data_IF_881268751234
#
_entry.id   IF_881268751234
#
_cell.length_a   1.000
_cell.length_b   1.000
_cell.length_c   1.000
_cell.angle_alpha   90.00
_cell.angle_beta   90.00
_cell.angle_gamma   90.00
#
_symmetry.space_group_name_H-M   'P 1'
#
loop_
_entity.id
_entity.type
_entity.pdbx_description
1 polymer ?
#
# COMPACT_ATOMS: atom_id res chain seq x y z
N UNK A 1 25.47 8.96 -3.24
CA UNK A 1 24.16 7.88 -3.97
C UNK A 1 23.36 8.08 -3.48
N UNK A 2 22.61 7.81 -4.38
CA UNK A 2 21.00 8.26 -4.31
C UNK A 2 20.19 6.76 -3.71
N UNK A 3 19.42 7.07 -2.91
CA UNK A 3 18.76 6.31 -2.06
C UNK A 3 17.69 6.02 -2.48
N UNK A 4 17.40 4.60 -2.68
CA UNK A 4 16.29 3.70 -3.70
C UNK A 4 15.59 3.08 -2.62
N UNK A 5 14.04 3.66 -2.65
CA UNK A 5 12.89 2.74 -2.44
C UNK A 5 12.10 2.51 -2.88
N UNK A 6 11.57 0.70 -2.48
CA UNK A 6 10.64 0.67 -2.87
C UNK A 6 9.34 0.41 -2.53
N UNK A 7 7.86 1.16 -2.81
CA UNK A 7 6.84 1.25 -1.87
C UNK A 7 5.41 0.14 -2.56
N UNK A 8 5.39 -0.37 -3.73
CA UNK A 8 4.58 -0.97 -3.80
C UNK A 8 4.93 -2.29 -4.91
N UNK A 9 4.37 -3.73 -5.03
CA UNK A 9 4.92 -4.26 -6.10
C UNK A 9 3.44 -5.12 -6.13
N UNK A 10 3.08 -5.41 -7.69
CA UNK A 10 1.93 -6.17 -8.21
C UNK A 10 2.39 -7.05 -9.20
N UNK A 11 2.03 -8.43 -9.35
CA UNK A 11 2.45 -9.81 -10.18
C UNK A 11 1.19 -9.84 -11.04
N UNK A 12 1.56 -9.89 -12.14
CA UNK A 12 0.15 -11.09 -13.15
C UNK A 12 0.43 -12.45 -13.14
N UNK A 13 2.13 -12.62 -13.15
CA UNK A 13 2.18 -14.09 -13.04
C UNK A 13 3.76 -14.29 -11.97
N UNK A 14 3.91 -15.21 -12.18
CA UNK A 14 5.40 -15.67 -11.47
C UNK A 14 6.33 -15.08 -12.20
N UNK A 15 6.23 -14.94 -13.49
CA UNK A 15 6.99 -14.55 -14.68
C UNK A 15 7.04 -12.83 -15.13
N UNK A 16 5.76 -12.05 -14.50
CA UNK A 16 5.98 -10.85 -14.94
C UNK A 16 5.44 -9.76 -13.72
N UNK A 17 6.28 -9.44 -13.05
CA UNK A 17 5.48 -8.50 -11.92
C UNK A 17 6.71 -7.07 -12.10
N UNK A 18 6.00 -6.34 -11.42
CA UNK A 18 6.73 -4.75 -11.34
C UNK A 18 6.46 -4.28 -9.78
N UNK A 19 7.60 -3.31 -9.64
CA UNK A 19 8.02 -2.69 -8.31
C UNK A 19 7.93 -1.18 -8.77
N UNK A 20 7.57 -0.40 -8.10
CA UNK A 20 7.60 0.88 -7.94
C UNK A 20 7.93 1.25 -6.47
N UNK A 21 8.37 2.77 -6.82
CA UNK A 21 8.99 3.45 -5.35
C UNK A 21 9.58 4.70 -6.33
N UNK A 22 10.57 4.96 -4.87
CA UNK A 22 11.42 6.61 -5.60
C UNK A 22 13.07 6.16 -6.05
N UNK A 23 13.36 6.99 -6.44
CA UNK A 23 15.56 6.83 -6.69
C UNK A 23 15.72 8.53 -6.40
N UNK A 24 16.43 8.68 -5.07
CA UNK A 24 16.77 10.55 -5.39
C UNK A 24 15.00 11.36 -5.12
N UNK A 25 15.03 12.04 -6.32
CA UNK A 25 13.71 12.79 -6.23
C UNK A 25 13.06 12.42 -7.41
N UNK A 26 13.48 11.17 -8.10
CA UNK A 26 12.92 10.73 -9.57
C UNK A 26 11.77 9.39 -9.22
N UNK A 27 10.90 9.05 -9.99
CA UNK A 27 10.48 7.77 -9.92
C UNK A 27 11.05 6.29 -10.17
N UNK A 28 10.99 5.50 -9.55
CA UNK A 28 11.58 4.22 -9.48
C UNK A 28 10.52 3.39 -10.15
N UNK A 29 10.61 2.40 -11.19
CA UNK A 29 9.90 1.60 -11.62
C UNK A 29 10.61 0.33 -12.29
N UNK A 30 10.82 -1.41 -11.42
CA UNK A 30 11.35 -2.13 -11.96
C UNK A 30 10.55 -3.29 -12.21
N UNK A 31 10.86 -3.67 -13.32
CA UNK A 31 10.34 -4.98 -14.08
C UNK A 31 10.51 -6.46 -13.63
N UNK A 32 9.93 -7.48 -13.61
CA UNK A 32 10.80 -8.86 -12.95
C UNK A 32 9.98 -9.39 -14.71
N UNK A 33 11.27 -9.61 -15.68
CA UNK A 33 10.89 -10.33 -16.93
C UNK A 33 11.06 -12.34 -16.72
N UNK A 34 10.66 -12.85 -15.28
CA UNK A 34 11.21 -14.17 -15.13
C UNK A 34 12.03 -15.01 -15.15
N UNK A 35 13.19 -13.80 -15.00
CA UNK A 35 14.63 -14.17 -14.55
C UNK A 35 15.48 -13.14 -14.26
N UNK A 36 14.99 -11.65 -14.02
CA UNK A 36 15.53 -10.89 -13.26
C UNK A 36 14.61 -9.21 -13.15
N UNK A 37 15.10 -8.85 -11.84
CA UNK A 37 14.49 -6.96 -12.37
C UNK A 37 15.31 -6.35 -12.52
N UNK A 38 15.10 -5.34 -13.05
CA UNK A 38 15.78 -4.70 -14.22
C UNK A 38 14.73 -2.67 -14.34
N UNK A 39 15.36 -2.16 -14.39
CA UNK A 39 15.20 -0.85 -14.05
C UNK A 39 14.08 -0.37 -15.53
N UNK A 40 13.21 0.31 -15.21
CA UNK A 40 12.27 0.92 -16.68
C UNK A 40 12.50 2.09 -16.43
N UNK A 41 12.61 3.07 -17.63
CA UNK A 41 12.46 4.19 -17.81
C UNK A 41 11.23 5.02 -17.66
N UNK A 42 10.57 5.77 -16.55
CA UNK A 42 9.21 6.21 -16.48
C UNK A 42 9.43 7.68 -16.88
N UNK A 43 8.26 8.32 -16.78
CA UNK A 43 8.41 9.82 -17.05
C UNK A 43 8.29 10.31 -15.65
N UNK A 44 8.90 11.65 -15.35
CA UNK A 44 9.25 12.51 -14.27
C UNK A 44 8.38 13.83 -14.65
N UNK A 45 7.55 14.43 -13.35
CA UNK A 45 6.71 15.45 -13.71
C UNK A 45 7.71 16.89 -13.02
N UNK A 46 8.54 17.63 -14.41
CA UNK A 46 9.24 18.69 -13.53
C UNK A 46 10.64 17.91 -12.95
N UNK A 47 11.29 19.24 -12.38
CA UNK A 47 12.02 18.98 -11.77
C UNK A 47 12.48 18.44 -10.37
N UNK A 48 11.96 18.58 -10.22
CA UNK A 48 11.19 18.73 -8.18
C UNK A 48 11.19 17.23 -7.72
N UNK A 49 10.20 16.98 -6.36
CA UNK A 49 10.08 15.68 -5.81
C UNK A 49 9.07 15.05 -6.87
N UNK A 50 9.19 13.60 -7.40
CA UNK A 50 8.52 12.65 -7.59
C UNK A 50 8.73 11.41 -7.13
N UNK A 51 7.36 10.40 -6.83
CA UNK A 51 7.27 9.36 -6.04
C UNK A 51 6.17 8.46 -6.43
N UNK A 52 6.17 7.30 -6.57
CA UNK A 52 4.84 6.15 -7.26
C UNK A 52 4.84 5.37 -5.51
N UNK A 53 3.67 5.50 -5.37
CA UNK A 53 3.25 4.79 -3.94
C UNK A 53 2.51 3.49 -4.16
N UNK A 54 1.66 3.36 -5.23
CA UNK A 54 0.95 2.27 -5.42
C UNK A 54 1.00 1.70 -6.88
N UNK A 55 1.05 0.14 -7.54
CA UNK A 55 1.05 -0.43 -8.61
C UNK A 55 0.15 -1.44 -8.54
N UNK A 56 -0.46 -1.60 -9.95
CA UNK A 56 -1.57 -2.58 -10.29
C UNK A 56 -1.45 -2.94 -11.68
N UNK A 57 -1.02 -4.38 -12.01
CA UNK A 57 -0.81 -5.46 -13.05
C UNK A 57 -2.13 -6.07 -13.66
N UNK A 58 -2.87 -5.18 -14.75
CA UNK A 58 -4.33 -5.75 -15.26
C UNK A 58 -3.25 -7.33 -16.05
N UNK A 59 -2.51 -6.75 -16.81
CA UNK A 59 -1.48 -7.66 -17.81
C UNK A 59 -0.59 -7.26 -18.17
N UNK A 60 0.64 -8.51 -18.45
CA UNK A 60 1.61 -7.94 -19.18
C UNK A 60 2.05 -6.82 -19.81
N UNK A 61 0.38 -5.97 -20.59
CA UNK A 61 0.72 -4.94 -21.36
C UNK A 61 -0.02 -3.77 -21.17
N UNK A 62 -0.83 -3.65 -19.47
CA UNK A 62 -1.81 -3.13 -18.94
C UNK A 62 -1.29 -3.03 -17.39
N UNK A 63 -0.58 -2.27 -17.02
CA UNK A 63 0.09 -1.31 -15.59
C UNK A 63 -0.13 -0.33 -15.60
N UNK A 64 -0.97 -0.22 -14.02
CA UNK A 64 -1.10 0.95 -13.41
C UNK A 64 0.10 1.78 -12.39
N UNK A 65 0.53 2.93 -12.41
CA UNK A 65 1.40 3.35 -11.36
C UNK A 65 0.81 4.89 -10.84
N UNK A 66 0.69 4.22 -9.77
CA UNK A 66 0.23 6.13 -9.06
C UNK A 66 1.13 6.24 -7.82
N UNK A 67 0.96 7.88 -8.07
CA UNK A 67 1.59 8.60 -6.65
C UNK A 67 1.46 10.41 -6.57
N UNK A 68 2.53 11.17 -6.07
CA UNK A 68 2.54 11.91 -5.93
C UNK A 68 3.71 13.09 -6.86
N UNK A 69 3.47 13.97 -7.50
CA UNK A 69 4.68 15.11 -7.99
C UNK A 69 4.66 16.37 -7.25
N UNK A 70 5.40 16.93 -7.38
CA UNK A 70 5.82 18.54 -6.81
C UNK A 70 5.14 18.59 -5.25
N UNK A 71 5.82 17.56 -3.96
CA UNK A 71 5.56 17.52 -2.98
C UNK A 71 4.31 17.38 -2.49
N UNK A 72 3.49 16.66 -3.27
CA UNK A 72 1.89 16.52 -2.94
C UNK A 72 0.99 17.47 -3.71
N UNK A 73 1.85 18.37 -4.59
CA UNK A 73 0.34 19.19 -5.23
C UNK A 73 -0.34 18.86 -5.96
N UNK A 74 0.23 17.38 -6.99
CA UNK A 74 -0.01 17.33 -8.10
C UNK A 74 -0.04 15.83 -8.13
N UNK A 75 -1.55 15.42 -8.47
CA UNK A 75 -1.71 13.76 -8.52
C UNK A 75 -0.69 13.22 -8.99
N UNK A 76 0.13 12.00 -9.43
CA UNK A 76 1.10 11.51 -10.64
C UNK A 76 0.18 9.77 -10.71
N UNK A 77 -0.07 9.57 -12.06
CA UNK A 77 -0.38 8.55 -12.34
C UNK A 77 0.24 8.06 -14.29
N UNK A 78 0.45 7.30 -14.11
CA UNK A 78 1.36 6.63 -14.87
C UNK A 78 0.60 5.36 -15.79
N UNK A 79 0.86 4.89 -16.74
CA UNK A 79 0.02 3.79 -17.61
C UNK A 79 0.98 3.26 -18.37
N UNK A 80 1.51 1.92 -18.54
CA UNK A 80 2.05 1.17 -19.15
C UNK A 80 1.07 0.44 -20.20
N UNK A 81 1.48 0.57 -21.74
CA UNK A 81 0.87 0.34 -22.72
C UNK A 81 1.40 -1.19 -23.37
N UNK A 82 2.40 -1.80 -22.43
CA UNK A 82 3.12 -2.82 -23.29
C UNK A 82 4.72 -2.62 -23.85
N UNK A 83 4.67 -0.89 -23.95
CA UNK A 83 6.13 -0.57 -24.68
C UNK A 83 6.83 0.51 -24.06
N UNK A 84 5.83 1.63 -23.23
CA UNK A 84 6.45 2.63 -22.66
C UNK A 84 5.71 3.01 -21.46
N UNK A 85 5.96 3.63 -20.74
CA UNK A 85 4.87 4.25 -19.43
C UNK A 85 4.61 5.65 -20.04
N UNK A 86 3.82 6.34 -19.73
CA UNK A 86 3.21 7.32 -20.24
C UNK A 86 2.43 8.11 -19.19
N UNK A 87 2.59 9.17 -18.88
CA UNK A 87 1.49 10.19 -17.97
C UNK A 87 -0.07 9.83 -18.25
N UNK A 88 -0.89 9.73 -17.41
CA UNK A 88 -2.28 10.11 -17.85
C UNK A 88 -2.81 11.28 -16.92
N UNK A 89 -3.56 12.20 -17.70
CA UNK A 89 -4.12 13.33 -16.71
C UNK A 89 -5.22 12.68 -15.71
N UNK A 90 -5.21 13.77 -14.76
CA UNK A 90 -5.98 13.01 -13.42
C UNK A 90 -6.51 14.18 -12.77
N UNK A 91 -7.57 14.07 -12.27
CA UNK A 91 -7.93 15.39 -11.28
C UNK A 91 -7.25 16.04 -9.94
N UNK A 92 -7.18 17.18 -9.84
CA UNK A 92 -6.61 17.68 -8.32
C UNK A 92 -7.21 18.34 -7.92
N UNK A 93 -8.48 17.95 -7.10
CA UNK A 93 -9.28 18.65 -6.17
C UNK A 93 -9.18 19.58 -5.17
N UNK A 94 -8.11 19.39 -4.75
CA UNK A 94 -7.39 19.83 -3.39
C UNK A 94 -6.57 21.10 -3.73
N UNK A 95 -6.72 22.19 -3.06
CA UNK A 95 -6.07 23.53 -3.65
C UNK A 95 -4.62 22.73 -2.82
N UNK A 96 -4.31 22.39 -2.26
CA UNK A 96 -2.77 22.21 -1.58
C UNK A 96 -2.26 21.13 -1.83
N UNK A 97 -3.02 19.80 -1.73
CA UNK A 97 -2.10 19.18 -1.99
C UNK A 97 -2.97 17.89 -2.65
N UNK A 98 -2.43 16.94 -3.20
CA UNK A 98 -3.35 15.82 -3.89
C UNK A 98 -2.74 14.74 -3.90
N UNK A 99 -2.45 13.67 -3.61
CA UNK A 99 -1.39 12.40 -3.40
C UNK A 99 -2.65 11.07 -3.30
N UNK A 100 -1.83 10.29 -3.95
CA UNK A 100 -2.72 9.19 -4.43
C UNK A 100 -1.50 8.31 -3.70
N UNK A 101 -1.89 7.03 -2.42
CA UNK A 101 -1.16 5.83 -2.06
C UNK A 101 -1.49 4.75 -2.57
N UNK A 102 -2.60 4.41 -3.13
CA UNK A 102 -3.22 2.82 -3.78
C UNK A 102 -4.01 3.10 -5.03
N UNK A 103 -3.70 1.57 -5.40
CA UNK A 103 -4.11 1.54 -7.09
C UNK A 103 -4.91 0.31 -7.01
N UNK A 104 -5.94 -0.29 -7.56
CA UNK A 104 -6.46 -1.41 -8.22
C UNK A 104 -6.92 -1.47 -9.13
N UNK A 105 -6.61 -2.45 -9.77
CA UNK A 105 -7.71 -2.74 -11.23
C UNK A 105 -8.15 -4.02 -11.49
N UNK A 106 -9.55 -3.67 -11.40
CA UNK A 106 -10.49 -5.09 -11.60
C UNK A 106 -10.32 -5.17 -12.88
N UNK A 107 -10.32 -4.61 -13.85
CA UNK A 107 -10.49 -5.06 -15.10
C UNK A 107 -8.89 -3.24 -16.18
N UNK A 108 -9.23 -3.76 -17.43
CA UNK A 108 -8.59 -2.64 -18.44
C UNK A 108 -9.57 -1.21 -18.29
N UNK A 109 -10.88 -1.10 -17.91
CA UNK A 109 -11.73 -0.32 -18.37
C UNK A 109 -12.28 0.33 -16.62
N UNK A 110 -11.38 -0.37 -15.52
CA UNK A 110 -12.33 -0.35 -14.17
C UNK A 110 -10.93 -0.26 -12.92
N UNK A 111 -10.47 0.78 -13.02
CA UNK A 111 -9.09 0.98 -11.93
C UNK A 111 -9.53 2.66 -10.88
N UNK A 112 -9.13 2.01 -9.57
CA UNK A 112 -9.56 3.08 -8.17
C UNK A 112 -8.21 3.19 -8.34
N UNK A 113 -8.15 4.34 -7.99
CA UNK A 113 -7.42 5.35 -7.02
C UNK A 113 -7.54 5.72 -5.70
N UNK A 114 -6.50 6.13 -4.99
CA UNK A 114 -7.08 6.62 -3.35
C UNK A 114 -5.61 7.18 -2.53
N UNK A 115 -6.29 8.26 -1.78
CA UNK A 115 -4.94 8.65 -1.18
C UNK A 115 -6.27 10.03 -0.45
N UNK A 116 -5.44 10.79 -0.45
CA UNK A 116 -5.40 12.25 0.20
C UNK A 116 -5.96 13.33 -0.77
N UNK A 117 -6.66 14.62 -0.74
CA UNK A 117 -6.64 15.83 -0.77
C UNK A 117 -6.65 17.01 0.08
N UNK A 118 -5.85 17.92 0.32
CA UNK A 118 -6.27 18.93 1.62
C UNK A 118 -6.33 20.03 0.33
N UNK A 119 -7.09 20.84 0.86
CA UNK A 119 -7.88 22.46 0.90
C UNK A 119 -7.62 23.34 1.58
N UNK A 120 -6.94 24.37 1.92
CA UNK A 120 -6.95 25.37 2.52
C UNK A 120 -8.00 25.56 3.27
N UNK A 121 -8.71 25.62 4.29
CA UNK A 121 -9.42 25.94 5.00
C UNK A 121 -9.78 27.60 4.82
N UNK A 122 -10.76 28.14 4.63
CA UNK A 122 -11.27 29.09 4.99
C UNK A 122 -10.91 29.62 6.41
N UNK A 123 -11.04 31.10 6.75
CA UNK A 123 -9.91 31.53 8.40
C UNK A 123 -10.50 30.56 9.68
N UNK A 124 -9.48 29.58 9.70
CA UNK A 124 -9.25 28.60 10.02
C UNK A 124 -7.68 28.43 10.37
N UNK A 125 -6.92 27.82 11.72
CA UNK A 125 -5.15 27.18 11.65
C UNK A 125 -4.98 25.90 11.13
N UNK A 126 -6.21 24.70 10.66
CA UNK A 126 -5.77 23.61 10.44
C UNK A 126 -5.83 23.14 9.17
N UNK A 127 -4.90 22.83 8.61
CA UNK A 127 -4.79 21.67 7.52
C UNK A 127 -5.94 20.88 7.20
N UNK A 128 -7.26 20.31 6.27
CA UNK A 128 -7.51 19.54 6.72
C UNK A 128 -7.26 18.71 5.58
N UNK A 129 -7.17 17.16 5.66
CA UNK A 129 -7.13 16.38 4.44
C UNK A 129 -8.76 15.29 4.84
N UNK A 130 -8.90 15.44 3.06
CA UNK A 130 -9.98 14.40 2.96
C UNK A 130 -9.84 13.40 2.08
N UNK A 131 -9.93 12.23 2.13
CA UNK A 131 -10.16 10.71 1.27
C UNK A 131 -10.26 11.49 -0.21
N UNK A 132 -9.39 11.24 -1.15
CA UNK A 132 -9.02 10.94 -2.74
C UNK A 132 -9.59 9.72 -3.31
N UNK A 133 -10.64 9.58 -4.16
CA UNK A 133 -10.64 8.63 -4.65
C UNK A 133 -11.12 9.05 -6.01
N UNK A 134 -10.16 8.41 -6.79
CA UNK A 134 -10.20 8.44 -8.42
C UNK A 134 -10.83 7.26 -9.36
N UNK A 135 -12.00 7.18 -10.20
CA UNK A 135 -12.03 6.22 -10.64
C UNK A 135 -11.72 6.11 -12.35
N UNK A 136 -11.33 5.27 -12.79
CA UNK A 136 -10.66 5.22 -14.72
C UNK A 136 -12.35 4.29 -15.11
N UNK A 137 -12.42 4.71 -16.09
CA UNK A 137 -14.01 4.49 -16.83
C UNK A 137 -13.49 3.55 -18.45
N UNK A 138 -11.89 3.72 -18.29
CA UNK A 138 -11.36 2.97 -19.57
C UNK A 138 -11.51 4.19 -20.62
N UNK A 139 -11.60 5.73 -19.98
CA UNK A 139 -10.98 6.93 -20.65
C UNK A 139 -10.59 7.97 -20.75
N UNK A 140 -11.49 8.31 -19.45
CA UNK A 140 -11.10 9.00 -18.29
C UNK A 140 -10.96 8.91 -16.81
N UNK A 141 -9.99 9.44 -16.23
CA UNK A 141 -9.72 9.25 -14.50
C UNK A 141 -11.12 10.85 -14.36
N UNK A 142 -11.79 10.49 -13.04
CA UNK A 142 -13.11 10.94 -12.57
C UNK A 142 -12.96 11.34 -11.14
N UNK A 143 -12.97 11.60 -10.47
CA UNK A 143 -13.10 12.21 -8.75
C UNK A 143 -14.44 11.36 -8.51
N UNK A 144 -14.41 10.77 -7.87
CA UNK A 144 -16.00 10.15 -6.77
C UNK A 144 -15.80 10.48 -5.53
N UNK A 145 -16.88 11.29 -5.07
CA UNK A 145 -17.42 11.65 -3.66
C UNK A 145 -17.25 10.30 -3.13
N UNK A 146 -16.48 10.07 -1.81
CA UNK A 146 -16.22 9.30 -0.81
C UNK A 146 -16.60 10.16 0.28
N UNK A 147 -16.65 9.10 1.31
CA UNK A 147 -17.17 9.57 2.91
C UNK A 147 -15.89 10.14 3.86
N UNK A 148 -16.36 11.54 4.36
CA UNK A 148 -15.40 11.78 4.80
C UNK A 148 -15.87 12.47 6.66
N UNK A 149 -15.80 11.20 7.47
CA UNK A 149 -16.50 10.96 8.85
C UNK A 149 -16.36 11.66 9.69
N UNK A 150 -14.85 12.84 9.57
CA UNK A 150 -14.05 13.10 10.61
C UNK A 150 -14.34 14.68 10.12
N UNK A 151 -14.48 15.86 11.12
CA UNK A 151 -14.07 17.12 10.74
C UNK A 151 -13.05 17.56 10.37
N UNK A 152 -11.89 16.94 11.27
CA UNK A 152 -10.14 16.72 10.91
C UNK A 152 -9.60 16.29 9.98
N UNK A 153 -8.95 15.39 9.97
CA UNK A 153 -8.28 15.04 8.47
C UNK A 153 -9.04 13.47 7.99
N UNK A 154 -8.78 13.24 7.18
CA UNK A 154 -9.17 11.87 6.67
C UNK A 154 -8.49 11.33 5.20
N UNK A 155 -7.85 9.79 5.55
CA UNK A 155 -7.07 9.68 4.42
C UNK A 155 -7.10 7.97 4.19
N UNK A 156 -6.94 7.81 3.18
CA UNK A 156 -6.64 6.39 2.40
C UNK A 156 -5.33 5.96 2.23
N UNK A 157 -5.27 4.66 2.34
CA UNK A 157 -3.39 4.35 2.51
C UNK A 157 -3.68 3.22 0.78
N UNK A 158 -5.02 2.56 0.90
CA UNK A 158 -4.61 1.48 -0.25
C UNK A 158 -6.09 1.05 -0.84
N UNK A 159 -6.60 0.47 -1.24
CA UNK A 159 -7.76 0.06 -2.14
C UNK A 159 -7.16 -1.34 -3.18
N UNK A 160 -8.56 -2.12 -2.42
CA UNK A 160 -8.74 -3.68 -3.51
C UNK A 160 -9.89 -3.73 -4.39
N UNK A 161 -10.22 -3.89 -5.58
CA UNK A 161 -11.05 -3.61 -6.39
C UNK A 161 -11.25 -5.39 -6.90
N UNK A 162 -12.30 -5.95 -6.29
CA UNK A 162 -12.42 -7.28 -7.37
C UNK A 162 -13.03 -7.15 -8.07
N UNK A 163 -14.09 -6.31 -8.65
CA UNK A 163 -14.94 -6.20 -9.65
C UNK A 163 -15.69 -4.91 -9.56
N UNK A 164 -16.40 -4.68 -11.10
CA UNK A 164 -16.60 -3.12 -10.87
C UNK A 164 -17.89 -2.19 -9.70
N UNK A 165 -18.45 -4.10 -9.01
CA UNK A 165 -19.42 -3.71 -8.26
C UNK A 165 -18.78 -4.02 -6.63
N UNK A 166 -17.80 -3.95 -6.33
CA UNK A 166 -16.89 -4.59 -4.91
C UNK A 166 -15.94 -4.10 -4.73
N UNK A 167 -15.32 -3.36 -4.41
CA UNK A 167 -14.43 -2.59 -3.85
C UNK A 167 -14.16 -2.18 -2.78
N UNK A 168 -12.92 -2.10 -1.76
CA UNK A 168 -12.47 -2.16 -0.35
C UNK A 168 -11.48 -1.10 -0.56
N UNK A 169 -11.53 0.43 0.23
CA UNK A 169 -10.37 1.52 0.68
C UNK A 169 -10.26 1.28 2.16
N UNK A 170 -9.23 1.34 2.84
CA UNK A 170 -9.00 1.48 4.00
C UNK A 170 -7.76 2.75 4.05
N UNK A 171 -7.70 2.93 5.82
CA UNK A 171 -7.03 4.29 6.42
C UNK A 171 -7.21 4.81 7.09
N UNK A 172 -7.41 5.75 7.68
CA UNK A 172 -7.89 6.13 9.07
C UNK A 172 -8.65 7.75 9.24
N UNK A 173 -9.51 8.17 10.21
CA UNK A 173 -9.83 9.43 10.31
C UNK A 173 -9.75 10.02 11.73
N UNK A 174 -9.16 11.21 11.78
CA UNK A 174 -9.16 11.78 13.03
C UNK A 174 -10.59 11.29 13.62
N UNK A 175 -10.19 11.53 15.18
CA UNK A 175 -11.09 11.59 16.30
C UNK A 175 -10.25 12.80 17.43
N UNK A 176 -10.68 13.45 18.36
CA UNK A 176 -10.14 14.16 19.46
C UNK A 176 -9.10 13.63 19.52
N UNK A 177 -8.05 13.94 19.62
CA UNK A 177 -6.62 13.80 19.47
C UNK A 177 -5.94 12.41 18.96
N UNK A 178 -6.91 11.37 18.40
CA UNK A 178 -6.01 9.96 18.02
C UNK A 178 -6.69 9.91 17.15
N UNK A 179 -6.77 8.73 16.14
CA UNK A 179 -7.35 7.99 14.78
C UNK A 179 -7.42 7.07 14.91
N UNK A 180 -8.69 6.86 14.59
CA UNK A 180 -9.73 5.50 13.91
C UNK A 180 -9.46 5.01 12.85
N UNK A 181 -9.84 3.58 12.81
CA UNK A 181 -10.06 3.06 11.12
C UNK A 181 -10.65 3.54 10.18
N UNK A 182 -10.95 3.82 9.06
CA UNK A 182 -11.43 4.09 8.01
C UNK A 182 -11.55 2.87 7.10
N UNK A 183 -12.84 2.43 6.84
CA UNK A 183 -13.36 1.46 5.97
C UNK A 183 -14.29 1.67 5.22
N UNK A 184 -14.17 1.84 3.81
CA UNK A 184 -15.02 2.14 2.64
C UNK A 184 -14.84 1.21 1.69
N UNK A 185 -16.52 1.05 1.34
CA UNK A 185 -16.65 0.05 0.52
C UNK A 185 -17.49 0.33 -0.36
N UNK A 186 -17.60 -0.13 -1.39
CA UNK A 186 -17.98 0.64 -2.61
C UNK A 186 -18.99 -0.77 -3.10
N UNK A 187 -20.35 -0.68 -3.76
CA UNK A 187 -21.28 -1.53 -4.21
C UNK A 187 -22.06 -1.39 -5.35
N UNK A 188 -21.18 -0.90 -5.96
CA UNK A 188 -21.05 -0.52 -7.56
C UNK A 188 -22.46 0.79 -7.80
N UNK A 189 -22.33 1.42 -6.56
CA UNK A 189 -23.61 2.94 -6.63
C UNK A 189 -22.82 3.87 -6.17
N UNK A 190 -22.08 3.45 -5.01
CA UNK A 190 -21.53 4.24 -3.93
C UNK A 190 -20.76 3.97 -3.12
N UNK A 191 -19.40 5.00 -2.25
CA UNK A 191 -18.56 4.54 -1.94
C UNK A 191 -20.01 4.82 -0.39
N UNK A 192 -19.68 3.87 0.64
CA UNK A 192 -20.25 3.81 2.15
C UNK A 192 -19.05 3.47 3.00
N UNK A 193 -19.15 4.20 4.34
CA UNK A 193 -18.25 3.78 5.61
C UNK A 193 -18.97 2.32 6.15
N UNK A 194 -17.93 1.70 6.23
CA UNK A 194 -18.37 0.06 6.92
C UNK A 194 -17.65 0.29 8.48
N UNK A 195 -18.44 0.10 9.33
CA UNK A 195 -17.53 0.23 11.28
C UNK A 195 -16.95 -0.79 11.00
N UNK A 196 -15.43 -0.96 12.33
CA UNK A 196 -14.34 -1.73 12.25
C UNK A 196 -14.32 -1.42 13.27
N UNK A 197 -13.60 -2.42 13.63
CA UNK A 197 -12.99 -2.70 15.27
C UNK A 197 -11.88 -1.35 15.95
N UNK A 198 -11.78 -1.03 16.53
CA UNK A 198 -10.40 -0.11 17.02
C UNK A 198 -10.04 -0.56 18.31
N UNK A 199 -8.98 -1.54 18.09
CA UNK A 199 -8.72 -2.42 19.55
C UNK A 199 -7.86 -1.46 20.47
N UNK A 200 -6.82 -0.73 19.64
CA UNK A 200 -5.88 0.30 20.47
C UNK A 200 -7.00 1.35 21.50
N UNK A 201 -6.84 2.01 22.77
CA UNK A 201 -7.05 3.11 23.19
C UNK A 201 -7.02 4.65 22.23
N UNK A 202 -5.60 4.50 21.73
CA UNK A 202 -5.19 5.06 20.93
C UNK A 202 -5.22 5.28 19.61
N UNK A 203 -4.24 5.57 18.92
CA UNK A 203 -4.47 5.42 17.23
C UNK A 203 -4.91 3.76 16.80
N UNK A 204 -5.39 3.89 16.02
CA UNK A 204 -5.92 2.67 14.95
C UNK A 204 -5.43 2.91 13.40
N UNK A 205 -5.14 2.72 12.61
CA UNK A 205 -4.61 2.83 11.80
C UNK A 205 -4.67 1.56 10.58
N UNK A 206 -5.13 1.66 9.04
CA UNK A 206 -4.96 0.66 8.60
C UNK A 206 -4.08 1.13 6.85
N UNK A 207 -3.09 0.35 6.63
CA UNK A 207 -2.00 0.64 5.57
C UNK A 207 -2.59 -0.59 4.54
N UNK A 208 -3.15 -1.14 4.66
CA UNK A 208 -3.31 -2.52 3.02
C UNK A 208 -4.14 -3.19 3.79
N UNK A 209 -5.30 -3.34 2.32
CA UNK A 209 -6.12 -4.15 2.19
C UNK A 209 -6.17 -4.90 0.93
N UNK A 210 -6.91 -6.54 1.24
CA UNK A 210 -7.06 -7.46 0.32
C UNK A 210 -8.48 -8.17 0.57
N UNK A 211 -8.93 -7.69 -0.93
CA UNK A 211 -10.14 -9.10 -0.70
C UNK A 211 -9.74 -9.84 -1.76
N UNK A 212 -10.78 -11.56 -1.38
CA UNK A 212 -10.24 -12.68 -2.38
C UNK A 212 -11.85 -12.56 -2.66
N UNK A 213 -12.80 -12.15 -2.16
CA UNK A 213 -14.13 -12.32 -2.78
C UNK A 213 -15.43 -11.09 -1.86
N UNK A 214 -16.72 -11.07 -2.39
CA UNK A 214 -17.23 -9.96 -1.53
C UNK A 214 -17.64 -10.55 -0.14
N UNK A 215 -17.24 -12.00 0.18
CA UNK A 215 -17.42 -12.01 1.62
C UNK A 215 -16.11 -12.75 2.16
N UNK A 216 -15.02 -12.24 2.27
CA UNK A 216 -13.39 -12.39 2.04
C UNK A 216 -12.61 -11.52 2.18
N UNK A 217 -12.08 -10.59 2.91
CA UNK A 217 -10.98 -9.58 2.75
C UNK A 217 -10.58 -9.22 4.21
N UNK A 218 -8.82 -8.86 4.19
CA UNK A 218 -7.82 -8.67 5.10
C UNK A 218 -7.97 -7.28 5.03
N UNK A 219 -7.36 -6.41 6.17
CA UNK A 219 -7.13 -5.08 6.10
C UNK A 219 -6.20 -4.85 7.49
N UNK A 220 -4.91 -4.47 7.31
CA UNK A 220 -3.61 -4.61 8.02
C UNK A 220 -3.07 -3.34 8.25
N UNK A 221 -2.86 -2.97 9.44
CA UNK A 221 -1.88 -2.11 9.99
C UNK A 221 -1.39 -1.82 11.29
N UNK A 222 -1.52 -0.83 12.30
CA UNK A 222 -1.21 -0.81 13.65
C UNK A 222 -2.32 -0.33 14.65
N UNK A 223 -2.21 -0.78 16.07
CA UNK A 223 -2.99 -0.25 16.82
C UNK A 223 -1.90 0.68 18.27
N UNK A 224 -2.78 1.40 18.38
CA UNK A 224 -1.36 1.85 20.04
C UNK A 224 -2.43 2.23 21.22
N UNK A 225 -1.65 2.07 22.00
CA UNK A 225 -2.64 2.65 23.28
C UNK A 225 -2.14 4.00 24.00
N UNK A 226 -3.59 4.38 24.44
CA UNK A 226 -3.22 6.29 24.97
C UNK A 226 -1.76 6.50 26.34
N UNK A 227 -2.10 5.18 26.93
CA UNK A 227 -0.66 5.44 27.93
C UNK A 227 0.24 4.43 27.84
N UNK A 228 0.44 4.26 26.68
CA UNK A 228 1.78 3.19 26.00
C UNK A 228 1.73 3.21 25.03
N UNK A 229 2.91 3.80 25.00
CA UNK A 229 3.48 4.29 23.28
C UNK A 229 3.93 2.46 22.52
N UNK A 230 3.50 1.59 22.83
CA UNK A 230 3.55 -0.09 22.22
C UNK A 230 3.02 0.48 20.90
N UNK A 231 3.18 0.28 20.29
CA UNK A 231 2.44 -0.47 18.46
C UNK A 231 2.72 -1.56 18.25
N UNK A 232 1.30 -2.22 18.18
CA UNK A 232 0.64 -3.73 17.95
C UNK A 232 0.04 -3.75 16.53
N UNK A 233 0.38 -4.85 15.74
CA UNK A 233 -0.12 -4.69 14.64
C UNK A 233 -1.34 -4.90 14.81
N UNK A 234 -2.33 -4.40 13.93
CA UNK A 234 -3.43 -4.59 13.82
C UNK A 234 -3.86 -5.51 12.50
N UNK A 235 -4.69 -7.00 12.54
CA UNK A 235 -5.37 -7.16 11.47
C UNK A 235 -6.99 -7.62 11.38
N UNK A 236 -7.32 -6.85 10.59
CA UNK A 236 -8.84 -7.00 10.15
C UNK A 236 -9.29 -8.27 9.45
N UNK A 237 -10.45 -8.78 9.57
CA UNK A 237 -11.25 -9.86 8.32
C UNK A 237 -12.48 -9.52 8.12
N UNK A 238 -12.88 -9.30 7.21
CA UNK A 238 -14.32 -9.65 6.70
C UNK A 238 -14.75 -11.09 6.67
N UNK A 239 -16.34 -11.20 6.84
CA UNK A 239 -16.43 -12.65 6.81
C UNK A 239 -17.85 -12.70 6.03
N UNK A 240 -18.07 -11.57 4.99
CA UNK A 240 -19.20 -11.20 4.61
C UNK A 240 -20.15 -10.39 5.09
N UNK A 241 -19.90 -10.23 6.65
CA UNK A 241 -21.25 -8.96 7.42
C UNK A 241 -20.27 -8.39 8.74
N UNK A 242 -19.44 -8.41 8.92
CA UNK A 242 -18.94 -7.56 9.51
C UNK A 242 -16.71 -7.50 9.61
N UNK A 243 -16.26 -6.60 9.46
CA UNK A 243 -14.81 -6.82 10.19
C UNK A 243 -14.92 -7.03 11.63
N UNK A 244 -13.23 -8.15 11.56
CA UNK A 244 -13.12 -8.49 13.02
C UNK A 244 -11.97 -8.69 13.51
N UNK A 245 -11.21 -8.33 14.49
CA UNK A 245 -10.02 -8.51 15.24
C UNK A 245 -9.73 -10.10 15.48
N UNK A 246 -8.71 -9.81 14.83
CA UNK A 246 -7.68 -11.55 14.48
C UNK A 246 -6.68 -11.42 15.00
N UNK A 247 -6.01 -11.62 15.85
CA UNK A 247 -4.83 -12.04 16.79
C UNK A 247 -3.10 -12.60 15.71
N UNK A 248 -2.73 -11.51 15.69
CA UNK A 248 -1.59 -11.57 15.04
C UNK A 248 -0.38 -10.94 15.97
N UNK A 249 0.89 -11.84 15.39
CA UNK A 249 2.33 -11.94 16.13
C UNK A 249 3.10 -10.48 16.43
N UNK A 250 3.44 -9.87 17.56
CA UNK A 250 4.13 -8.83 17.71
C UNK A 250 4.92 -9.02 18.51
N UNK A 251 6.42 -9.30 17.47
CA UNK A 251 7.91 -9.99 18.09
C UNK A 251 8.52 -9.01 18.92
N UNK A 252 8.37 -7.47 18.34
CA UNK A 252 8.88 -6.51 20.06
C UNK A 252 7.75 -5.67 20.83
N UNK A 253 8.33 -5.43 21.84
CA UNK A 253 7.84 -4.73 23.06
C UNK A 253 7.57 -3.27 22.82
N UNK A 254 7.58 -3.12 21.67
CA UNK A 254 8.04 -1.20 21.53
C UNK A 254 7.33 -0.82 19.94
N UNK A 255 7.55 -1.36 18.94
CA UNK A 255 7.09 -1.28 18.23
C UNK A 255 7.04 -2.21 16.83
N UNK A 256 5.68 -2.35 16.33
CA UNK A 256 5.50 -3.60 15.35
C UNK A 256 3.86 -3.03 14.33
N UNK A 257 4.47 -3.04 13.11
CA UNK A 257 3.55 -2.36 11.65
C UNK A 257 3.49 -2.98 10.95
N UNK A 258 2.52 -3.44 10.39
CA UNK A 258 1.80 -4.02 9.09
C UNK A 258 1.54 -2.99 8.14
N UNK A 259 2.38 -2.72 7.01
CA UNK A 259 2.43 -2.10 5.83
C UNK A 259 1.48 -2.75 4.31
N UNK A 260 1.52 -3.59 4.08
CA UNK A 260 1.12 -4.71 3.23
C UNK A 260 0.34 -5.99 3.19
N UNK A 261 -0.88 -6.25 3.00
CA UNK A 261 -1.28 -7.73 2.77
C UNK A 261 -1.71 -8.19 1.43
N UNK A 262 -1.49 -9.64 1.21
CA UNK A 262 -1.87 -10.24 -0.21
C UNK A 262 -2.51 -11.33 0.54
N UNK A 263 -3.86 -11.75 -0.33
CA UNK A 263 -4.37 -13.08 0.13
C UNK A 263 -4.73 -13.35 -0.94
N UNK A 264 -4.27 -14.98 -1.33
CA UNK A 264 -4.41 -15.80 -2.47
C UNK A 264 -5.89 -16.52 -2.24
N UNK A 265 -6.29 -16.61 -0.97
CA UNK A 265 -7.45 -17.59 -1.06
C UNK A 265 -8.15 -17.41 0.96
N UNK A 266 -9.13 -17.70 1.12
CA UNK A 266 -9.43 -17.49 2.54
C UNK A 266 -8.37 -18.30 3.35
N UNK A 267 -8.11 -18.66 3.44
CA UNK A 267 -7.11 -20.10 3.64
C UNK A 267 -5.38 -19.70 3.67
N UNK A 268 -5.13 -18.92 3.02
CA UNK A 268 -4.17 -18.00 2.89
C UNK A 268 -3.75 -16.81 2.43
N UNK A 269 -3.37 -16.43 3.20
CA UNK A 269 -2.39 -15.23 2.86
C UNK A 269 -1.34 -14.35 3.82
N UNK A 270 -0.74 -13.25 3.03
CA UNK A 270 0.56 -13.28 3.49
C UNK A 270 0.46 -11.47 4.11
N UNK A 271 0.92 -11.10 4.96
CA UNK A 271 0.90 -9.73 5.17
C UNK A 271 2.31 -9.34 5.78
N UNK A 272 2.94 -8.49 5.74
CA UNK A 272 4.46 -7.65 5.58
C UNK A 272 4.56 -6.38 6.52
N UNK A 273 5.79 -5.79 6.90
CA UNK A 273 5.86 -4.75 7.57
C UNK A 273 7.24 -4.76 8.14
N UNK A 274 7.09 -4.05 9.29
CA UNK A 274 8.41 -4.06 10.50
C UNK A 274 8.31 -3.97 12.32
N UNK A 275 9.41 -4.26 12.40
CA UNK A 275 9.45 -4.09 14.22
C UNK A 275 11.21 -3.52 14.14
N UNK A 276 10.57 -2.87 15.64
CA UNK A 276 11.92 -2.72 16.06
C UNK A 276 12.57 -3.83 17.26
N UNK A 277 13.56 -3.64 17.30
CA UNK A 277 14.32 -4.54 18.19
C UNK A 277 14.37 -3.73 19.33
N UNK A 278 14.95 -3.48 20.68
CA UNK A 278 15.47 -2.65 21.57
C UNK A 278 16.66 -1.96 21.68
N UNK A 279 17.24 -2.25 20.48
CA UNK A 279 18.35 -2.07 20.31
C UNK A 279 17.93 -0.40 19.13
N UNK A 280 16.77 -0.57 18.93
CA UNK A 280 16.14 0.56 17.87
C UNK A 280 16.89 0.08 16.47
N UNK A 281 17.11 -0.88 16.19
CA UNK A 281 17.55 -2.02 14.90
C UNK A 281 15.84 -2.36 14.23
N UNK A 282 15.32 -1.62 12.94
CA UNK A 282 14.22 -2.00 11.98
C UNK A 282 14.18 -3.47 11.64
N UNK A 283 13.87 -4.45 11.77
CA UNK A 283 13.54 -5.88 11.08
C UNK A 283 12.50 -5.96 10.31
N UNK A 284 12.62 -6.58 9.10
CA UNK A 284 11.40 -6.75 8.38
C UNK A 284 10.22 -7.86 8.85
N UNK A 285 9.15 -7.66 9.28
CA UNK A 285 8.23 -8.31 9.28
C UNK A 285 7.52 -9.06 8.16
N UNK A 286 7.23 -10.75 8.55
CA UNK A 286 6.22 -10.78 7.60
C UNK A 286 5.74 -12.20 8.16
N UNK A 287 4.34 -11.89 8.20
CA UNK A 287 3.45 -12.94 8.84
C UNK A 287 2.56 -14.23 7.97
N UNK A 288 1.97 -15.07 7.82
CA UNK A 288 1.50 -16.07 7.00
C UNK A 288 0.35 -16.23 7.82
N UNK A 289 -0.93 -16.48 7.44
CA UNK A 289 -1.93 -17.05 7.50
C UNK A 289 -2.09 -18.11 7.44
N UNK A 290 -2.51 -19.09 7.46
CA UNK A 290 -2.51 -20.69 7.71
C UNK A 290 -3.96 -21.30 7.34
N UNK A 291 -5.11 -20.41 7.23
CA UNK A 291 -6.21 -20.93 7.48
C UNK A 291 -6.62 -21.04 9.09
N UNK A 292 -6.00 -21.00 10.09
CA UNK A 292 -6.52 -20.64 11.08
C UNK A 292 -5.82 -20.29 12.30
N UNK A 293 -4.54 -19.51 11.63
CA UNK A 293 -3.35 -18.35 12.33
C UNK A 293 -2.49 -18.07 11.55
N UNK A 294 -2.43 -16.41 12.01
CA UNK A 294 -1.29 -15.18 11.61
C UNK A 294 -0.10 -16.43 12.57
N UNK A 295 0.99 -16.36 11.90
CA UNK A 295 2.52 -16.90 12.38
C UNK A 295 3.85 -16.07 11.65
N UNK A 296 4.73 -15.57 12.39
CA UNK A 296 5.72 -15.09 11.72
C UNK A 296 6.69 -15.78 10.84
N UNK A 297 7.14 -15.46 9.51
CA UNK A 297 8.07 -16.62 8.85
C UNK A 297 9.12 -15.67 8.94
N UNK A 298 10.33 -16.42 8.89
CA UNK A 298 11.45 -15.92 8.79
C UNK A 298 11.77 -15.48 7.66
N UNK A 299 12.33 -14.05 7.51
CA UNK A 299 12.60 -12.98 6.55
C UNK A 299 13.55 -12.85 6.33
N UNK A 300 14.92 -12.50 5.42
CA UNK A 300 16.19 -11.75 5.13
C UNK A 300 16.23 -10.33 5.91
N UNK A 301 17.31 -10.00 7.07
CA UNK A 301 17.53 -8.57 7.50
C UNK A 301 18.60 -8.24 6.72
N UNK A 302 18.44 -7.67 5.96
CA UNK A 302 19.82 -6.37 5.57
C UNK A 302 20.35 -5.53 6.06
N UNK A 303 21.29 -5.16 6.23
CA UNK A 303 21.61 -3.49 6.16
C UNK A 303 22.34 -3.92 7.75
N UNK A 304 22.48 -2.66 8.73
CA UNK A 304 22.86 -2.87 9.89
C UNK A 304 22.09 -2.03 10.44
N UNK A 305 21.62 -1.17 10.06
CA UNK A 305 20.53 -0.03 11.33
C UNK A 305 18.97 -0.81 10.39
N UNK A 306 18.58 -0.94 9.32
CA UNK A 306 16.99 -0.90 9.32
C UNK A 306 16.82 -1.58 7.65
N UNK A 307 15.92 -2.38 8.00
CA UNK A 307 15.41 -2.90 7.01
C UNK A 307 13.70 -3.13 7.57
N UNK A 308 12.71 -2.73 6.27
CA UNK A 308 11.62 -2.78 5.94
C UNK A 308 10.58 -3.16 4.53
N UNK A 309 9.48 -4.24 4.89
CA UNK A 309 9.06 -4.09 3.90
C UNK A 309 7.75 -3.32 3.48
N UNK A 310 7.42 -2.68 2.46
CA UNK A 310 6.48 -1.61 2.19
C UNK A 310 5.03 -2.41 1.34
N UNK A 311 4.80 -3.71 0.82
CA UNK A 311 3.92 -4.02 0.03
C UNK A 311 4.50 -5.33 0.10
N UNK A 312 3.80 -6.42 -0.26
CA UNK A 312 3.43 -7.78 -0.78
C UNK A 312 2.65 -7.97 -1.76
N UNK A 313 3.13 -8.95 -2.68
CA UNK A 313 1.99 -9.61 -3.54
C UNK A 313 2.39 -11.41 -3.95
N UNK A 314 1.21 -11.79 -3.21
CA UNK A 314 1.03 -13.73 -3.46
C UNK A 314 0.45 -14.09 -4.60
N UNK A 315 1.27 -14.35 -5.64
CA UNK A 315 0.93 -14.97 -7.18
C UNK A 315 0.23 -16.23 -6.40
N UNK A 316 0.67 -17.01 -5.92
CA UNK A 316 0.46 -18.53 -5.68
C UNK A 316 1.23 -18.88 -4.00
N UNK A 317 0.53 -19.30 -3.26
CA UNK A 317 0.94 -20.30 -1.84
C UNK A 317 2.68 -20.22 -2.35
N UNK A 318 2.92 -20.45 -3.77
CA UNK A 318 4.46 -20.71 -3.32
C UNK A 318 5.60 -20.15 -3.88
N UNK A 319 4.76 -18.96 -4.12
CA UNK A 319 5.26 -17.81 -5.50
C UNK A 319 5.15 -16.53 -4.39
N UNK A 320 5.56 -15.53 -4.19
CA UNK A 320 5.38 -14.51 -3.28
C UNK A 320 6.25 -13.37 -3.74
N UNK A 321 5.79 -12.41 -3.91
CA UNK A 321 7.19 -10.93 -3.56
C UNK A 321 6.49 -10.34 -2.80
N UNK A 322 7.69 -9.26 -2.34
CA UNK A 322 7.80 -8.12 -1.15
C UNK A 322 8.38 -7.55 -1.79
N UNK A 323 8.33 -6.37 -1.54
CA UNK A 323 9.34 -5.39 -1.45
C UNK A 323 9.26 -4.16 -0.53
N UNK A 324 10.44 -3.64 -0.20
CA UNK A 324 11.11 -2.77 1.10
C UNK A 324 12.36 -2.03 0.21
N UNK A 325 12.81 -1.97 1.65
CA UNK A 325 14.30 -1.26 1.67
C UNK A 325 14.99 -1.85 3.03
N UNK A 326 16.34 -1.14 2.58
CA UNK A 326 17.12 -1.61 3.88
C UNK A 326 18.25 -0.67 4.05
N UNK A 327 18.65 -0.16 4.88
CA UNK A 327 19.65 0.87 5.40
C UNK A 327 21.16 0.28 5.76
N UNK A 328 22.43 0.36 4.81
CA UNK A 328 23.74 -0.08 4.97
C UNK A 328 24.31 0.67 4.00
N UNK A 329 25.21 2.22 4.87
CA UNK A 329 26.03 3.52 4.39
C UNK A 329 24.73 3.86 3.16
N UNK A 330 23.64 3.96 3.48
CA UNK A 330 22.57 4.37 2.46
C UNK A 330 20.95 3.93 2.35
N UNK A 331 20.38 3.94 1.66
CA UNK A 331 18.66 3.19 1.65
C UNK A 331 19.28 2.74 0.16
N UNK A 332 18.22 1.36 0.41
CA UNK A 332 18.41 0.38 -0.96
C UNK A 332 17.48 -0.32 -1.19
N UNK A 333 17.01 -0.44 -2.38
CA UNK A 333 16.08 -0.99 -2.50
C UNK A 333 15.87 -2.39 -2.24
N UNK A 334 15.05 -3.14 -1.58
CA UNK A 334 14.72 -4.56 -1.36
C UNK A 334 13.86 -5.21 -1.89
N UNK A 335 14.51 -6.30 -2.30
CA UNK A 335 13.05 -7.26 -3.41
C UNK A 335 13.34 -8.79 -2.36
N UNK A 336 12.52 -9.44 -1.90
CA UNK A 336 12.26 -11.12 -1.12
C UNK A 336 11.62 -11.57 -2.22
N UNK A 337 11.66 -12.52 -2.11
CA UNK A 337 10.72 -13.91 -2.80
C UNK A 337 10.37 -14.86 -2.43
N UNK A 338 9.30 -15.72 -1.88
CA UNK A 338 9.44 -16.79 -1.51
C UNK A 338 9.04 -17.87 -2.79
N UNK A 339 10.04 -19.19 -2.50
CA UNK A 339 9.84 -20.42 -3.31
C UNK A 339 8.97 -21.10 -2.97
N UNK A 340 7.96 -21.08 -2.25
CA UNK A 340 7.27 -22.32 -1.63
C UNK A 340 7.85 -22.54 -0.41
N UNK A 341 9.13 -22.37 0.32
CA UNK A 341 10.08 -22.89 1.04
C UNK A 341 10.46 -21.78 2.15
N UNK A 342 11.63 -20.98 1.56
CA UNK A 342 12.21 -20.12 1.90
C UNK A 342 11.82 -18.58 1.36
N UNK A 343 12.02 -17.53 1.81
CA UNK A 343 12.25 -15.70 1.60
C UNK A 343 14.15 -15.96 1.11
N UNK A 344 14.32 -15.14 0.38
CA UNK A 344 15.63 -14.70 -0.21
C UNK A 344 15.49 -13.86 -0.79
N UNK A 345 16.77 -13.04 -0.58
CA UNK A 345 16.89 -11.45 -1.77
C UNK A 345 16.66 -12.05 -3.20
N UNK A 346 15.96 -11.39 -4.00
CA UNK A 346 16.12 -11.68 -5.34
C UNK A 346 17.09 -10.02 -6.21
N UNK A 347 18.41 -10.38 -7.26
CA UNK A 347 19.06 -8.96 -7.43
C UNK A 347 18.47 -8.59 -8.19
N UNK A 348 18.77 -6.86 -8.09
CA UNK A 348 18.02 -5.76 -8.32
C UNK A 348 19.23 -5.37 -9.21
N UNK A 349 19.47 -5.29 -10.72
CA UNK A 349 20.32 -5.17 -11.49
C UNK A 349 20.78 -3.53 -11.49
N UNK A 350 21.74 -3.06 -10.44
CA UNK A 350 22.43 -1.57 -10.62
C UNK A 350 22.99 -1.17 -12.22
N UNK A 351 21.79 -0.36 -12.49
CA UNK A 351 22.74 0.41 -14.10
C UNK A 351 23.75 0.60 -13.57
N UNK A 352 25.06 0.40 -14.59
CA UNK A 352 26.58 0.70 -14.55
C UNK A 352 26.51 2.27 -14.85
#
# INVERSE_FOLDING_TARGET
>A
MYATSLYSVSAVSGRNAWAVGRHGDDTSILHWDGTRWSRVTSPNLGSDFNELDGVSAVSSTDVWAVGEADYSSDTLILHWDGTQWSRVASPNPGSDSNELSGVSAASPTDVWAVGGETTVPGPGPYLRSRTLILHWDGTTWSHVISPNPSYGSNFLFDVSAESAADAWAVGWHDIPSEHETLILHWDGTGWSRVLSPNPGSGSNELHGVSAVSPTDAWAVGDSRGLTTPVHETLILHWNGTRWSHVKSPNPSSEFNTLTGVSAVSPTDAWAVGLYWDQAGIGHSMVLHWDGTRWSQVKSPNLGSEHTSLSSVIAVSPKDVWAVGDYQEAGIHALVLHWDGTNWSQADVRRDR
#
